data_IF_942337301270
#
_entry.id   IF_942337301270
#
_cell.length_a   1.000
_cell.length_b   1.000
_cell.length_c   1.000
_cell.angle_alpha   90.00
_cell.angle_beta   90.00
_cell.angle_gamma   90.00
#
_symmetry.space_group_name_H-M   'P 1'
#
loop_
_entity.id
_entity.type
_entity.pdbx_description
1 polymer ?
#
# COMPACT_ATOMS: atom_id res chain seq x y z
N UNK A 1 -23.90 15.41 3.22
CA UNK A 1 -24.24 15.16 4.57
C UNK A 1 -26.24 14.75 4.93
N UNK A 2 -26.39 13.91 5.77
CA UNK A 2 -27.86 13.12 6.00
C UNK A 2 -28.50 14.20 6.99
N UNK A 3 -29.91 14.26 6.97
CA UNK A 3 -30.71 14.88 7.96
C UNK A 3 -31.65 14.42 8.37
N UNK A 4 -32.37 14.88 9.61
CA UNK A 4 -33.76 14.02 10.25
C UNK A 4 -34.10 15.14 9.78
N UNK A 5 -35.65 15.25 9.89
CA UNK A 5 -36.86 16.03 9.82
C UNK A 5 -38.27 15.88 10.59
N UNK A 6 -38.37 16.19 11.54
CA UNK A 6 -39.60 16.47 12.25
C UNK A 6 -40.70 17.79 11.59
N UNK A 7 -41.71 17.37 10.70
CA UNK A 7 -42.31 18.46 10.26
C UNK A 7 -42.99 18.70 11.21
N UNK A 8 -43.91 18.24 12.44
CA UNK A 8 -45.04 18.23 13.19
C UNK A 8 -44.48 19.09 14.53
N UNK A 9 -43.06 19.13 14.73
CA UNK A 9 -42.12 19.92 15.88
C UNK A 9 -41.43 20.97 15.07
N UNK A 10 -41.28 21.23 13.77
CA UNK A 10 -40.41 21.46 13.18
C UNK A 10 -38.76 21.43 14.04
N UNK A 11 -38.30 19.98 13.97
CA UNK A 11 -36.99 19.86 14.41
C UNK A 11 -36.24 19.46 13.08
N UNK A 12 -34.80 19.85 12.88
CA UNK A 12 -33.88 19.46 11.41
C UNK A 12 -32.94 18.92 12.69
N UNK A 13 -32.19 17.71 12.36
CA UNK A 13 -30.95 17.47 12.84
C UNK A 13 -30.18 16.91 11.59
N UNK A 14 -28.88 17.08 11.57
CA UNK A 14 -27.96 16.89 10.45
C UNK A 14 -26.97 16.20 11.40
N UNK A 15 -26.51 15.19 10.58
CA UNK A 15 -25.29 14.33 11.27
C UNK A 15 -24.46 13.64 9.88
N UNK A 16 -23.29 12.87 10.52
CA UNK A 16 -23.11 11.65 9.40
C UNK A 16 -23.17 10.65 10.45
N UNK A 17 -23.44 9.88 8.89
CA UNK A 17 -22.97 8.12 9.20
C UNK A 17 -21.96 7.50 8.54
N UNK A 18 -22.05 6.42 8.59
CA UNK A 18 -21.10 5.55 7.94
C UNK A 18 -20.73 5.59 6.78
N UNK A 19 -21.90 6.40 5.82
CA UNK A 19 -21.81 6.38 4.37
C UNK A 19 -21.19 7.38 4.26
N UNK A 20 -21.26 8.64 4.73
CA UNK A 20 -20.45 10.10 4.83
C UNK A 20 -19.60 10.14 5.49
N UNK A 21 -18.99 9.15 6.27
CA UNK A 21 -17.78 9.15 7.16
C UNK A 21 -16.61 7.84 6.00
N UNK A 22 -17.54 7.48 5.12
CA UNK A 22 -16.58 6.67 4.17
C UNK A 22 -16.54 7.35 3.07
N UNK A 23 -17.40 8.14 2.37
CA UNK A 23 -17.21 9.01 1.27
C UNK A 23 -15.92 10.63 1.95
N UNK A 24 -15.95 10.78 3.27
CA UNK A 24 -15.04 12.04 3.55
C UNK A 24 -13.76 11.23 3.67
N UNK A 25 -14.02 10.28 3.89
CA UNK A 25 -12.40 8.96 3.68
C UNK A 25 -11.72 8.87 2.31
N UNK A 26 -12.98 8.68 1.46
CA UNK A 26 -12.49 8.64 -0.08
C UNK A 26 -12.09 9.91 -0.50
N UNK A 27 -12.66 10.91 -0.43
CA UNK A 27 -11.56 12.09 -0.53
C UNK A 27 -10.91 12.35 0.33
N UNK A 28 -10.31 12.41 1.12
CA UNK A 28 -8.96 12.15 1.83
C UNK A 28 -8.00 11.86 1.24
N UNK A 29 -7.90 10.62 1.24
CA UNK A 29 -7.41 9.70 -0.24
C UNK A 29 -7.00 9.89 -1.47
N UNK A 30 -8.23 10.59 -2.08
CA UNK A 30 -7.88 11.16 -3.41
C UNK A 30 -7.11 12.70 -3.49
N UNK A 31 -7.61 13.37 -2.75
CA UNK A 31 -6.99 14.69 -2.42
C UNK A 31 -5.86 14.74 -2.26
N UNK A 32 -5.09 13.52 -1.27
CA UNK A 32 -3.76 14.08 -0.02
C UNK A 32 -4.15 14.69 0.34
N UNK A 33 -4.80 14.50 1.29
CA UNK A 33 -5.10 15.09 2.89
C UNK A 33 -4.33 14.46 3.83
N UNK A 34 -3.50 15.55 4.33
CA UNK A 34 -2.80 14.51 5.97
C UNK A 34 -3.97 13.52 6.62
N UNK A 35 -4.61 13.85 7.21
CA UNK A 35 -5.31 13.64 8.47
C UNK A 35 -7.27 13.98 8.38
N UNK A 36 -7.84 12.80 9.04
CA UNK A 36 -9.04 13.25 9.42
C UNK A 36 -8.46 13.94 11.16
N UNK A 37 -9.87 14.39 11.08
CA UNK A 37 -10.21 14.84 12.86
C UNK A 37 -11.62 14.69 13.30
N UNK A 38 -12.12 14.14 14.36
CA UNK A 38 -13.30 14.44 14.90
C UNK A 38 -13.69 14.84 16.02
N UNK A 39 -14.79 15.21 16.42
CA UNK A 39 -15.00 15.91 17.82
C UNK A 39 -16.86 14.82 18.17
N UNK A 40 -16.59 14.57 19.34
CA UNK A 40 -15.97 13.51 20.01
C UNK A 40 -16.02 11.95 20.21
N UNK A 41 -15.12 11.38 21.20
CA UNK A 41 -15.38 10.13 20.89
C UNK A 41 -16.19 9.18 21.71
N UNK A 42 -16.75 10.02 22.56
CA UNK A 42 -18.26 9.23 23.62
C UNK A 42 -19.36 9.37 22.95
N UNK A 43 -19.34 10.28 21.55
CA UNK A 43 -20.52 10.34 20.78
C UNK A 43 -20.31 9.12 19.58
N UNK A 44 -19.25 8.70 19.63
CA UNK A 44 -19.14 7.20 18.89
C UNK A 44 -19.35 6.14 19.37
N UNK A 45 -20.89 5.52 18.52
CA UNK A 45 -21.63 3.66 18.92
C UNK A 45 -20.40 3.13 18.21
N UNK A 46 -20.01 2.27 19.54
CA UNK A 46 -19.53 1.05 19.68
C UNK A 46 -17.50 1.63 18.69
N UNK A 47 -17.07 2.70 18.49
CA UNK A 47 -16.03 2.68 17.66
C UNK A 47 -16.51 2.75 16.82
N UNK A 48 -17.91 3.04 15.75
CA UNK A 48 -17.74 2.47 14.40
C UNK A 48 -17.02 3.10 13.41
N UNK A 49 -17.26 4.82 13.76
CA UNK A 49 -16.56 5.96 12.99
C UNK A 49 -15.00 5.78 12.73
N UNK A 50 -14.71 5.91 14.35
CA UNK A 50 -13.46 6.05 14.18
C UNK A 50 -13.00 4.75 13.57
N UNK A 51 -13.24 3.59 13.73
CA UNK A 51 -12.71 2.20 13.30
C UNK A 51 -12.81 2.78 11.86
N UNK A 52 -13.88 2.93 10.88
CA UNK A 52 -14.12 3.35 9.52
C UNK A 52 -12.80 3.83 9.04
N UNK A 53 -12.83 5.16 9.81
CA UNK A 53 -11.34 6.22 9.47
C UNK A 53 -10.25 5.19 9.66
N UNK A 54 -10.01 4.88 10.63
CA UNK A 54 -8.96 4.30 10.97
C UNK A 54 -8.60 3.08 9.74
N UNK A 55 -9.42 2.08 9.50
CA UNK A 55 -9.23 1.30 8.97
C UNK A 55 -9.10 2.11 7.23
N UNK A 56 -9.65 2.60 6.94
CA UNK A 56 -9.78 3.50 5.56
C UNK A 56 -8.33 4.41 5.66
N UNK A 57 -7.88 4.72 6.18
CA UNK A 57 -6.90 6.11 6.19
C UNK A 57 -5.33 5.29 6.73
N UNK A 58 -5.50 4.61 7.62
CA UNK A 58 -4.05 3.75 8.28
C UNK A 58 -3.80 2.04 7.77
N UNK A 59 -4.86 1.52 7.54
CA UNK A 59 -4.55 0.20 7.77
C UNK A 59 -4.61 -0.06 5.80
N UNK A 60 -5.19 0.51 5.07
CA UNK A 60 -5.07 0.49 3.33
C UNK A 60 -3.45 0.78 3.55
N UNK A 61 -2.67 1.41 4.08
CA UNK A 61 -1.42 1.88 4.60
C UNK A 61 -0.84 0.77 4.82
N UNK A 62 -0.85 0.16 6.11
CA UNK A 62 0.11 -0.48 6.84
C UNK A 62 -0.69 -2.15 6.54
N UNK A 63 -1.46 -2.15 5.55
CA UNK A 63 -2.07 -4.14 5.62
C UNK A 63 -0.39 -4.90 4.69
N UNK A 64 0.18 -5.30 5.45
CA UNK A 64 1.12 -6.84 4.35
C UNK A 64 0.03 -7.40 3.41
N UNK A 65 -1.09 -6.82 2.71
CA UNK A 65 -1.37 -7.23 1.86
C UNK A 65 -1.22 -5.96 0.81
N UNK A 66 -1.01 -4.90 0.77
CA UNK A 66 -0.01 -4.02 -0.15
C UNK A 66 1.23 -5.43 -0.87
N UNK A 67 0.73 -6.53 -0.99
CA UNK A 67 0.24 -6.23 -2.89
C UNK A 67 0.37 -5.00 -3.35
N UNK A 68 1.75 -4.23 -3.32
CA UNK A 68 1.94 -3.25 -4.68
C UNK A 68 1.51 -4.32 -6.06
N UNK A 69 0.14 -4.55 -6.33
CA UNK A 69 -0.05 -4.02 -7.52
C UNK A 69 0.02 -3.32 -8.21
N UNK A 70 1.13 -2.66 -8.18
CA UNK A 70 1.42 -2.15 -9.70
C UNK A 70 0.85 -3.07 -10.46
N UNK A 71 0.53 -2.65 -11.09
CA UNK A 71 0.61 -3.61 -12.27
C UNK A 71 1.54 -3.41 -13.50
N UNK A 72 2.63 -4.36 -13.44
CA UNK A 72 3.37 -4.08 -14.37
C UNK A 72 2.92 -6.02 -14.60
N UNK A 73 2.62 -6.52 -15.95
CA UNK A 73 2.31 -7.23 -16.24
C UNK A 73 3.62 -8.16 -16.96
N UNK A 74 4.45 -8.62 -15.66
CA UNK A 74 5.60 -8.94 -16.38
C UNK A 74 5.85 -9.98 -14.82
N UNK A 75 5.53 -11.28 -15.10
CA UNK A 75 5.70 -12.31 -14.10
C UNK A 75 6.69 -12.01 -13.05
N UNK A 76 6.52 -11.86 -11.79
CA UNK A 76 7.56 -11.58 -10.73
C UNK A 76 8.24 -13.27 -10.66
N UNK A 77 9.52 -13.38 -10.77
CA UNK A 77 10.28 -14.36 -10.38
C UNK A 77 10.68 -14.31 -9.06
N UNK A 78 9.68 -14.86 -8.36
CA UNK A 78 10.22 -14.98 -6.29
C UNK A 78 11.47 -15.97 -6.54
N UNK A 79 12.28 -15.99 -5.09
CA UNK A 79 13.23 -16.66 -4.90
C UNK A 79 12.86 -17.98 -4.44
N UNK A 80 13.37 -18.91 -4.73
CA UNK A 80 13.05 -20.31 -4.26
C UNK A 80 14.43 -21.34 -3.75
N UNK A 81 13.94 -21.73 -3.17
CA UNK A 81 15.03 -22.88 -2.19
C UNK A 81 15.10 -24.02 -2.76
N UNK A 82 16.87 -24.70 -2.85
CA UNK A 82 17.27 -25.41 -3.49
C UNK A 82 16.77 -25.32 -5.32
N UNK A 83 16.45 -24.24 -5.79
CA UNK A 83 16.15 -24.06 -7.26
C UNK A 83 17.69 -23.78 -7.69
N UNK A 84 17.75 -24.30 -8.88
CA UNK A 84 19.09 -23.88 -10.05
C UNK A 84 18.99 -22.48 -10.77
N UNK A 85 19.45 -22.06 -10.04
CA UNK A 85 19.89 -20.10 -11.07
C UNK A 85 20.87 -19.98 -11.68
N UNK A 86 20.34 -19.36 -12.98
CA UNK A 86 21.59 -18.96 -13.79
C UNK A 86 22.15 -17.40 -13.67
N UNK A 87 23.31 -17.78 -14.53
CA UNK A 87 23.99 -15.83 -14.02
C UNK A 87 23.09 -14.97 -15.57
N UNK A 88 22.83 -13.66 -14.36
CA UNK A 88 21.43 -12.64 -14.84
C UNK A 88 20.11 -12.98 -14.45
N UNK A 89 20.19 -14.44 -13.92
CA UNK A 89 18.45 -14.28 -13.79
C UNK A 89 18.29 -13.35 -12.62
N UNK A 90 17.01 -12.96 -12.36
CA UNK A 90 16.99 -12.11 -11.96
C UNK A 90 15.54 -12.50 -10.49
N UNK A 91 15.68 -12.22 -9.59
CA UNK A 91 14.62 -12.80 -8.35
C UNK A 91 14.12 -11.86 -7.39
N UNK A 92 12.97 -11.89 -6.85
CA UNK A 92 12.46 -10.84 -5.56
C UNK A 92 12.91 -11.54 -4.17
N UNK A 93 13.65 -11.13 -3.39
CA UNK A 93 13.87 -11.85 -2.49
C UNK A 93 13.20 -10.74 -1.20
N UNK A 94 12.75 -10.90 -0.01
CA UNK A 94 12.21 -9.46 0.90
C UNK A 94 12.02 -8.00 0.23
N UNK A 95 11.56 -8.23 -0.16
CA UNK A 95 11.34 -7.21 -1.34
C UNK A 95 12.46 -5.82 -1.99
N UNK A 96 13.50 -7.01 -1.92
CA UNK A 96 14.90 -6.55 -2.84
C UNK A 96 14.67 -7.47 -4.08
N UNK A 97 15.65 -6.60 -5.39
CA UNK A 97 15.68 -6.99 -6.42
C UNK A 97 17.10 -8.24 -6.45
N UNK A 98 17.36 -9.21 -6.44
CA UNK A 98 18.64 -9.44 -6.76
C UNK A 98 19.09 -9.73 -7.91
N UNK A 99 20.05 -9.72 -8.79
CA UNK A 99 20.45 -10.70 -10.12
C UNK A 99 21.47 -11.41 -9.75
N UNK A 100 21.72 -12.51 -10.28
CA UNK A 100 21.98 -13.84 -10.05
C UNK A 100 23.44 -13.81 -10.89
N UNK A 101 25.04 -13.67 -9.93
CA UNK A 101 26.28 -13.15 -11.03
C UNK A 101 26.82 -15.04 -10.86
N UNK A 102 26.52 -15.91 -10.38
CA UNK A 102 27.29 -17.25 -10.70
C UNK A 102 26.28 -18.24 -10.34
N UNK A 103 26.26 -19.61 -11.29
CA UNK A 103 25.23 -20.00 -11.54
C UNK A 103 25.36 -21.11 -10.13
N UNK A 104 24.46 -21.44 -9.61
CA UNK A 104 24.57 -21.94 -8.05
C UNK A 104 23.11 -22.40 -7.40
N UNK A 105 22.71 -23.44 -6.99
CA UNK A 105 21.53 -23.93 -6.33
C UNK A 105 21.60 -23.25 -4.97
N UNK A 106 20.39 -22.27 -4.85
CA UNK A 106 19.92 -21.74 -3.60
C UNK A 106 20.41 -23.11 -2.60
N UNK A 107 20.62 -22.08 -1.02
CA UNK A 107 20.05 -22.74 0.13
C UNK A 107 19.49 -22.47 1.09
N UNK A 108 19.50 -23.37 1.76
CA UNK A 108 17.50 -22.91 2.99
C UNK A 108 18.08 -21.18 3.84
N UNK A 109 19.69 -21.37 3.97
CA UNK A 109 20.30 -20.86 4.95
C UNK A 109 21.69 -20.14 4.45
N UNK A 110 21.45 -18.79 3.65
CA UNK A 110 22.39 -18.74 2.81
C UNK A 110 23.28 -17.25 3.54
N UNK A 111 24.19 -17.13 3.89
CA UNK A 111 25.12 -16.07 4.91
C UNK A 111 25.28 -14.95 4.15
N UNK A 112 25.38 -14.05 4.67
CA UNK A 112 25.62 -12.75 3.81
C UNK A 112 27.29 -12.48 2.77
N UNK A 113 28.17 -13.54 3.42
CA UNK A 113 28.87 -13.49 2.55
C UNK A 113 28.91 -14.63 1.45
N UNK A 114 28.05 -15.61 1.50
CA UNK A 114 27.36 -16.44 0.35
C UNK A 114 26.34 -15.33 -0.63
N UNK A 115 25.78 -14.42 -0.13
CA UNK A 115 24.85 -13.77 -0.29
C UNK A 115 25.50 -12.53 -1.85
N UNK A 116 26.32 -11.99 -1.39
CA UNK A 116 27.46 -10.69 -1.51
C UNK A 116 28.61 -11.43 -3.01
N UNK A 117 28.63 -12.90 -2.47
CA UNK A 117 29.41 -13.73 -3.92
C UNK A 117 28.56 -14.41 -4.95
N UNK A 118 27.19 -14.49 -5.07
CA UNK A 118 26.20 -15.50 -5.71
C UNK A 118 25.38 -14.10 -5.91
N UNK A 119 24.58 -13.73 -5.36
CA UNK A 119 23.84 -12.05 -5.79
C UNK A 119 24.40 -10.87 -5.67
N UNK A 120 24.01 -10.46 -6.47
CA UNK A 120 23.76 -8.47 -6.56
C UNK A 120 22.85 -7.99 -6.41
N UNK A 121 22.68 -7.21 -5.03
CA UNK A 121 21.55 -6.58 -5.50
C UNK A 121 21.49 -4.99 -6.43
N UNK A 122 20.49 -5.61 -6.95
CA UNK A 122 20.10 -4.42 -8.08
C UNK A 122 19.37 -3.08 -7.62
N UNK A 123 19.63 -2.28 -6.65
CA UNK A 123 19.61 -0.63 -6.64
C UNK A 123 18.24 -0.46 -7.09
N UNK A 124 17.29 -0.65 -6.46
CA UNK A 124 15.64 -0.03 -6.63
C UNK A 124 15.80 1.30 -7.49
N UNK A 125 16.68 1.62 -8.25
CA UNK A 125 16.10 2.87 -9.33
C UNK A 125 15.17 2.95 -9.77
N UNK A 126 14.23 2.51 -9.65
CA UNK A 126 12.95 2.97 -9.60
C UNK A 126 12.49 3.91 -10.65
N UNK A 127 13.02 4.12 -11.89
CA UNK A 127 11.83 4.49 -12.98
C UNK A 127 11.38 6.09 -12.72
N UNK A 128 12.30 7.04 -12.51
CA UNK A 128 12.06 8.58 -12.31
C UNK A 128 11.71 9.01 -13.69
N UNK A 129 12.96 8.41 -14.80
CA UNK A 129 13.11 8.99 -15.78
C UNK A 129 11.93 8.64 -17.08
N UNK A 130 10.98 8.06 -16.71
CA UNK A 130 9.77 7.54 -17.31
C UNK A 130 8.51 8.47 -16.59
N UNK A 131 8.26 9.20 -15.61
CA UNK A 131 7.77 10.10 -15.15
C UNK A 131 8.08 11.72 -15.24
N UNK A 132 9.59 11.71 -15.80
CA UNK A 132 9.86 12.72 -15.76
C UNK A 132 9.01 13.63 -17.52
N UNK A 133 8.94 12.51 -17.96
CA UNK A 133 8.60 12.53 -19.51
C UNK A 133 6.73 13.16 -19.51
N UNK A 134 6.20 12.72 -18.56
CA UNK A 134 4.57 13.14 -18.60
C UNK A 134 4.61 14.11 -17.93
N UNK A 135 5.30 14.89 -17.67
CA UNK A 135 5.36 16.21 -16.55
C UNK A 135 5.95 17.62 -17.70
N UNK A 136 6.24 17.27 -19.15
CA UNK A 136 6.23 18.42 -20.06
C UNK A 136 5.74 18.85 -21.08
N UNK A 137 4.00 18.66 -20.61
CA UNK A 137 3.15 18.79 -21.62
C UNK A 137 2.59 20.21 -20.46
N UNK A 138 3.19 21.38 -20.30
CA UNK A 138 2.54 22.25 -20.15
C UNK A 138 2.65 23.29 -21.18
#
# INVERSE_FOLDING_TARGET
MIYLFNPSTGLWISYNDLEIINLKNNYIKQNRLGRAFFWNFLLDRQDEFIRATFNSLYQDIHSSTANCSLLISTSINLWIVQNQYKVNQRVMYQNKSYRCIKTHQSTLKETSDVYSSLWQLETTTIIITTMKKMNEFT
#
